data_IF_645834928930
#
_entry.id   IF_645834928930
#
_cell.length_a   1.000
_cell.length_b   1.000
_cell.length_c   1.000
_cell.angle_alpha   90.00
_cell.angle_beta   90.00
_cell.angle_gamma   90.00
#
_symmetry.space_group_name_H-M   'P 1'
#
loop_
_entity.id
_entity.type
_entity.pdbx_description
1 polymer ?
#
# COMPACT_ATOMS: atom_id res chain seq x y z
N UNK A 1 48.29 2.47 64.69
CA UNK A 1 47.92 1.08 64.55
C UNK A 1 47.92 0.23 63.17
N UNK A 2 49.22 -0.41 62.99
CA UNK A 2 49.26 -1.54 63.39
C UNK A 2 48.96 -2.91 63.04
N UNK A 3 49.61 -3.96 62.60
CA UNK A 3 49.05 -5.17 62.43
C UNK A 3 48.54 -5.56 60.85
N UNK A 4 49.44 -5.76 60.32
CA UNK A 4 50.36 -7.22 59.78
C UNK A 4 49.16 -8.58 59.78
N UNK A 5 49.40 -8.96 58.78
CA UNK A 5 50.11 -10.29 58.62
C UNK A 5 50.23 -11.08 57.46
N UNK A 6 50.73 -11.01 56.31
CA UNK A 6 50.58 -12.50 54.95
C UNK A 6 51.14 -13.18 55.87
N UNK A 7 50.57 -14.83 55.16
CA UNK A 7 51.57 -15.38 54.72
C UNK A 7 50.92 -16.01 53.19
N UNK A 8 51.85 -16.54 52.45
CA UNK A 8 52.09 -17.66 50.86
C UNK A 8 51.98 -19.06 51.64
N UNK A 9 50.81 -19.40 50.61
CA UNK A 9 51.14 -21.38 50.64
C UNK A 9 50.47 -21.49 49.45
N UNK A 10 51.98 -21.74 48.99
CA UNK A 10 51.68 -22.52 47.54
C UNK A 10 51.27 -23.96 47.61
N UNK A 11 50.75 -24.57 46.36
CA UNK A 11 50.64 -25.65 46.30
C UNK A 11 50.10 -26.33 45.03
N UNK A 12 50.32 -26.53 44.21
CA UNK A 12 50.64 -27.48 42.77
C UNK A 12 49.49 -28.90 43.11
N UNK A 13 48.62 -29.51 42.43
CA UNK A 13 48.44 -30.27 41.89
C UNK A 13 47.44 -30.63 41.01
N UNK A 14 47.57 -31.11 39.63
CA UNK A 14 46.56 -31.45 39.00
C UNK A 14 45.89 -32.76 38.76
N UNK A 15 44.67 -32.81 37.87
CA UNK A 15 44.08 -33.95 37.26
C UNK A 15 42.71 -34.72 37.99
N UNK A 16 41.83 -34.61 36.90
CA UNK A 16 41.16 -35.91 36.53
C UNK A 16 39.51 -35.48 37.00
N UNK A 17 38.98 -35.81 35.91
CA UNK A 17 37.42 -36.43 36.01
C UNK A 17 36.42 -35.41 35.85
N UNK A 18 35.61 -35.54 34.66
CA UNK A 18 34.46 -36.10 34.03
C UNK A 18 33.17 -35.93 34.81
N UNK A 19 32.59 -34.99 34.12
CA UNK A 19 30.97 -34.95 34.57
C UNK A 19 30.21 -34.63 33.03
N UNK A 20 30.21 -35.27 31.91
CA UNK A 20 29.25 -34.88 30.80
C UNK A 20 27.63 -34.96 31.42
N UNK A 21 27.46 -33.76 31.77
CA UNK A 21 25.75 -34.07 31.40
C UNK A 21 25.10 -33.54 30.34
N UNK A 22 24.53 -34.02 29.00
CA UNK A 22 23.80 -34.27 28.05
C UNK A 22 22.79 -33.22 28.60
N UNK A 23 22.85 -31.87 27.84
CA UNK A 23 21.59 -30.89 28.25
C UNK A 23 20.99 -31.24 26.76
N UNK A 24 19.56 -31.79 26.94
CA UNK A 24 18.44 -32.21 26.35
C UNK A 24 18.20 -31.06 25.06
N UNK A 25 17.94 -31.39 23.81
CA UNK A 25 17.67 -30.35 22.96
C UNK A 25 16.26 -29.52 23.77
N UNK A 26 16.49 -28.17 23.85
CA UNK A 26 15.07 -27.35 23.86
C UNK A 26 14.36 -27.92 22.74
N UNK A 27 13.39 -28.15 22.85
CA UNK A 27 12.34 -27.71 21.66
C UNK A 27 11.73 -26.46 21.60
N UNK A 28 12.42 -25.10 20.89
CA UNK A 28 11.61 -24.18 20.24
C UNK A 28 9.91 -24.43 20.11
N UNK A 29 9.44 -23.14 21.59
CA UNK A 29 8.18 -23.49 22.14
C UNK A 29 7.66 -22.65 20.99
N UNK A 30 6.99 -23.42 19.92
CA UNK A 30 5.98 -22.90 18.55
C UNK A 30 5.10 -21.84 18.99
N UNK A 31 5.81 -20.17 18.63
CA UNK A 31 5.23 -18.75 18.67
C UNK A 31 4.01 -18.81 17.33
N UNK A 32 2.75 -19.71 18.07
CA UNK A 32 1.68 -19.44 17.25
C UNK A 32 1.11 -18.23 17.47
N UNK A 33 1.17 -17.79 18.83
CA UNK A 33 0.18 -16.35 18.94
C UNK A 33 0.55 -15.18 17.46
N UNK A 34 2.06 -15.35 17.64
CA UNK A 34 2.52 -14.12 16.55
C UNK A 34 2.14 -14.07 15.02
N UNK A 35 2.17 -15.36 14.77
CA UNK A 35 1.53 -15.72 13.51
C UNK A 35 0.38 -15.11 12.77
N UNK A 36 -0.54 -15.76 13.61
CA UNK A 36 -2.07 -15.27 13.49
C UNK A 36 -2.38 -13.66 13.69
N UNK A 37 -1.71 -13.07 14.51
CA UNK A 37 -1.83 -11.65 14.63
C UNK A 37 -1.60 -10.88 13.38
N UNK A 38 0.01 -11.59 12.51
CA UNK A 38 0.48 -10.50 11.63
C UNK A 38 0.03 -11.24 9.98
N UNK A 39 -1.08 -12.61 10.23
CA UNK A 39 -1.64 -12.80 9.03
C UNK A 39 -2.66 -12.12 8.87
N UNK A 40 -3.58 -12.18 9.78
CA UNK A 40 -4.90 -11.11 10.02
C UNK A 40 -4.12 -9.26 10.11
N UNK A 41 -2.98 -9.04 10.11
CA UNK A 41 -2.75 -7.48 9.46
C UNK A 41 -2.01 -7.34 8.35
N UNK A 42 -1.83 -8.56 7.86
CA UNK A 42 -1.86 -8.23 6.24
C UNK A 42 -2.81 -8.57 5.78
N UNK A 43 -3.91 -9.61 6.01
CA UNK A 43 -5.21 -9.25 5.22
C UNK A 43 -6.37 -8.01 5.57
N UNK A 44 -5.88 -7.52 6.59
CA UNK A 44 -6.39 -5.81 7.00
C UNK A 44 -5.91 -5.13 5.79
N UNK A 45 -4.64 -5.15 5.54
CA UNK A 45 -3.78 -3.90 4.13
C UNK A 45 -4.39 -4.63 2.93
N UNK A 46 -4.37 -5.57 2.71
CA UNK A 46 -4.89 -6.10 1.55
C UNK A 46 -6.46 -5.51 1.55
N UNK A 47 -7.15 -5.78 2.61
CA UNK A 47 -8.60 -5.47 2.40
C UNK A 47 -8.87 -4.16 2.09
N UNK A 48 -8.38 -2.96 2.81
CA UNK A 48 -8.05 -1.63 2.62
C UNK A 48 -7.31 -1.06 1.84
N UNK A 49 -6.09 -1.73 0.50
CA UNK A 49 -5.98 -1.68 -0.23
C UNK A 49 -7.06 -2.03 -1.84
N UNK A 50 -7.89 -2.95 -1.64
CA UNK A 50 -8.73 -3.26 -2.67
C UNK A 50 -9.79 -1.96 -2.23
N UNK A 51 -9.98 -1.57 -0.82
CA UNK A 51 -11.16 -0.77 -0.81
C UNK A 51 -11.04 0.56 -1.71
N UNK A 52 -9.72 1.06 -1.27
CA UNK A 52 -9.37 2.66 -2.40
C UNK A 52 -9.23 2.39 -3.71
N UNK A 53 -8.16 0.94 -3.91
CA UNK A 53 -8.65 0.62 -5.85
C UNK A 53 -10.32 1.34 -5.91
N UNK A 54 -11.26 0.15 -5.22
CA UNK A 54 -12.85 0.29 -5.60
C UNK A 54 -13.00 1.60 -5.32
N UNK A 55 -12.99 2.31 -4.45
CA UNK A 55 -12.83 4.16 -4.41
C UNK A 55 -12.12 4.67 -5.27
N UNK A 56 -11.37 4.55 -6.34
CA UNK A 56 -11.03 4.78 -7.47
C UNK A 56 -11.57 4.87 -8.52
N UNK A 57 -11.98 3.43 -8.67
CA UNK A 57 -13.01 3.36 -10.17
C UNK A 57 -14.45 4.13 -9.69
N UNK A 58 -14.87 3.89 -8.79
CA UNK A 58 -15.95 4.82 -8.41
C UNK A 58 -15.38 6.65 -9.01
N UNK A 59 -14.74 6.78 -8.27
CA UNK A 59 -14.07 8.14 -8.66
C UNK A 59 -13.94 8.31 -10.59
N UNK A 60 -13.56 7.36 -11.24
CA UNK A 60 -13.43 7.20 -12.63
C UNK A 60 -14.87 7.23 -13.42
N UNK A 61 -15.65 6.28 -12.33
CA UNK A 61 -16.72 6.39 -13.10
C UNK A 61 -17.92 7.59 -13.06
N UNK A 62 -17.47 8.80 -11.77
CA UNK A 62 -18.25 9.98 -11.68
C UNK A 62 -17.67 10.88 -12.33
N UNK A 63 -16.26 10.96 -12.74
CA UNK A 63 -15.72 11.89 -13.91
C UNK A 63 -16.60 11.80 -14.81
N UNK A 64 -16.69 10.39 -15.24
CA UNK A 64 -17.09 9.61 -17.00
C UNK A 64 -18.56 10.26 -16.50
N UNK A 65 -19.22 10.05 -15.88
CA UNK A 65 -20.61 10.94 -15.62
C UNK A 65 -20.83 12.30 -15.69
N UNK A 66 -19.78 12.90 -15.33
CA UNK A 66 -19.80 14.45 -15.20
C UNK A 66 -19.83 15.12 -16.88
N UNK A 67 -18.80 14.05 -17.66
CA UNK A 67 -18.26 14.47 -19.06
C UNK A 67 -19.40 14.10 -20.06
N UNK A 68 -20.99 13.19 -19.53
CA UNK A 68 -21.75 12.48 -20.58
C UNK A 68 -22.78 13.76 -20.23
N UNK A 69 -22.77 14.56 -19.08
CA UNK A 69 -23.82 15.61 -18.72
C UNK A 69 -23.44 16.98 -19.14
N UNK A 70 -22.12 17.04 -19.13
CA UNK A 70 -21.31 18.50 -19.99
C UNK A 70 -21.50 18.36 -21.68
N UNK A 71 -21.61 17.09 -21.98
CA UNK A 71 -22.09 16.95 -23.39
C UNK A 71 -23.48 17.12 -23.75
N UNK A 72 -24.28 16.86 -22.76
CA UNK A 72 -25.68 16.97 -23.09
C UNK A 72 -26.31 18.39 -22.95
N UNK A 73 -25.35 18.91 -22.09
CA UNK A 73 -25.65 20.71 -21.69
C UNK A 73 -25.34 21.01 -23.29
N UNK A 74 -24.07 20.48 -23.36
CA UNK A 74 -23.69 21.49 -24.77
C UNK A 74 -24.79 21.22 -26.27
N UNK A 75 -24.64 19.76 -26.15
CA UNK A 75 -26.08 19.18 -27.32
C UNK A 75 -27.62 20.16 -27.42
N UNK A 76 -27.73 20.07 -25.72
CA UNK A 76 -29.29 21.17 -25.46
C UNK A 76 -28.76 22.41 -26.21
N UNK A 77 -27.70 23.02 -25.80
CA UNK A 77 -27.50 24.35 -26.28
C UNK A 77 -27.39 24.62 -27.51
N UNK A 78 -26.80 24.08 -28.14
CA UNK A 78 -26.72 23.89 -29.58
C UNK A 78 -28.47 23.59 -30.50
N UNK A 79 -28.82 22.47 -30.08
CA UNK A 79 -30.23 22.05 -31.04
C UNK A 79 -31.33 22.76 -30.43
N UNK A 80 -31.49 23.53 -29.22
CA UNK A 80 -33.05 24.14 -28.45
C UNK A 80 -32.42 25.75 -28.08
N UNK A 81 -31.25 26.57 -28.96
CA UNK A 81 -31.35 27.84 -28.94
C UNK A 81 -31.55 28.24 -26.88
N UNK A 82 -31.17 27.17 -26.17
CA UNK A 82 -30.92 27.88 -24.79
C UNK A 82 -30.14 28.66 -24.25
N UNK A 83 -30.68 30.00 -23.92
CA UNK A 83 -29.48 31.30 -23.45
C UNK A 83 -28.92 30.46 -23.03
N UNK A 84 -27.59 30.75 -23.70
CA UNK A 84 -25.67 31.13 -23.16
C UNK A 84 -25.60 31.43 -21.86
N UNK A 85 -26.71 32.57 -20.97
CA UNK A 85 -26.46 32.95 -19.54
C UNK A 85 -27.14 31.57 -19.01
N UNK A 86 -28.19 31.04 -19.38
CA UNK A 86 -28.72 29.83 -18.70
C UNK A 86 -28.11 29.00 -17.94
N UNK A 87 -27.32 28.32 -19.09
CA UNK A 87 -26.75 27.21 -19.13
C UNK A 87 -25.26 27.63 -18.48
N UNK A 88 -24.90 28.33 -18.74
CA UNK A 88 -23.09 29.07 -18.14
C UNK A 88 -22.79 28.23 -16.82
N UNK A 89 -24.07 29.48 -15.99
CA UNK A 89 -23.40 28.61 -14.42
C UNK A 89 -23.53 27.15 -14.25
N UNK A 90 -24.31 26.39 -15.29
CA UNK A 90 -24.62 25.13 -14.98
C UNK A 90 -23.68 24.08 -15.86
N UNK A 91 -22.80 24.62 -16.46
CA UNK A 91 -21.30 24.15 -17.18
C UNK A 91 -20.19 24.41 -15.85
N UNK A 92 -19.88 25.63 -15.85
CA UNK A 92 -19.03 26.01 -14.48
C UNK A 92 -19.49 25.43 -13.09
N UNK A 93 -20.50 25.04 -13.00
CA UNK A 93 -20.70 23.79 -11.64
C UNK A 93 -20.32 22.51 -12.15
N UNK A 94 -20.40 21.83 -12.83
CA UNK A 94 -20.31 20.81 -13.67
C UNK A 94 -18.79 20.88 -13.54
N UNK A 95 -18.08 21.28 -14.76
CA UNK A 95 -16.37 21.78 -14.54
C UNK A 95 -16.00 21.87 -13.43
N UNK A 96 -16.21 22.51 -12.48
CA UNK A 96 -16.01 22.37 -11.17
C UNK A 96 -16.17 21.35 -10.18
N UNK A 97 -17.38 20.43 -10.15
CA UNK A 97 -17.52 19.43 -9.90
C UNK A 97 -16.66 18.02 -10.25
N UNK A 98 -16.63 18.51 -11.62
CA UNK A 98 -15.01 17.51 -12.45
C UNK A 98 -13.93 17.59 -11.98
N UNK A 99 -13.32 18.98 -11.86
CA UNK A 99 -11.95 19.21 -11.19
C UNK A 99 -11.72 18.91 -9.76
N UNK A 100 -13.09 18.43 -8.68
CA UNK A 100 -13.07 18.05 -7.36
C UNK A 100 -13.10 16.39 -7.57
N UNK A 101 -13.92 16.05 -8.80
CA UNK A 101 -13.35 14.46 -8.10
C UNK A 101 -11.85 13.77 -8.85
N UNK A 102 -11.19 14.67 -10.01
CA UNK A 102 -10.14 14.77 -10.44
C UNK A 102 -8.80 14.57 -8.94
N UNK A 103 -8.65 16.11 -8.44
CA UNK A 103 -8.70 16.40 -7.05
C UNK A 103 -8.45 15.38 -6.18
N UNK A 104 -9.87 14.75 -5.59
CA UNK A 104 -10.17 13.97 -4.64
C UNK A 104 -9.41 12.20 -5.33
N UNK A 105 -8.80 12.19 -6.81
CA UNK A 105 -8.74 10.97 -7.33
C UNK A 105 -6.64 11.37 -7.24
N UNK A 106 -6.55 12.24 -7.22
CA UNK A 106 -5.18 12.38 -6.98
C UNK A 106 -4.91 12.56 -5.33
N UNK A 107 -5.70 12.39 -4.33
CA UNK A 107 -5.90 12.13 -3.02
C UNK A 107 -5.62 10.68 -2.94
N UNK A 108 -6.73 9.85 -3.33
CA UNK A 108 -6.72 8.46 -3.53
C UNK A 108 -5.44 7.68 -3.62
N UNK A 109 -5.12 8.08 -5.21
CA UNK A 109 -3.77 7.57 -5.44
C UNK A 109 -2.30 8.33 -4.57
N UNK A 110 -2.84 8.94 -3.98
CA UNK A 110 -1.43 9.82 -2.64
C UNK A 110 -1.12 8.90 -1.68
N UNK A 111 -2.66 8.45 -1.19
CA UNK A 111 -3.23 7.17 -0.43
C UNK A 111 -2.49 6.18 -0.38
N UNK A 112 -2.52 5.16 -1.88
CA UNK A 112 -1.72 4.14 -2.17
C UNK A 112 -0.45 4.17 -1.58
N UNK A 113 0.56 5.32 -1.63
CA UNK A 113 1.70 5.34 -1.23
C UNK A 113 1.96 5.86 0.39
N UNK A 114 0.73 5.69 0.85
CA UNK A 114 0.92 5.99 2.21
C UNK A 114 0.68 4.59 2.75
N UNK A 115 0.04 3.41 2.23
CA UNK A 115 -0.39 2.75 2.05
C UNK A 115 0.78 1.67 2.11
N UNK A 116 1.68 2.01 0.76
CA UNK A 116 2.91 1.30 0.61
C UNK A 116 4.07 1.36 1.88
N UNK A 117 3.72 2.49 2.73
CA UNK A 117 5.04 2.42 3.57
C UNK A 117 4.28 1.97 4.84
N UNK A 118 3.07 1.80 5.25
CA UNK A 118 2.16 0.87 6.35
C UNK A 118 3.21 -0.42 6.25
N UNK A 119 2.27 -1.34 5.05
CA UNK A 119 3.27 -2.44 4.27
C UNK A 119 4.53 -2.97 4.43
N UNK A 120 5.29 -1.73 4.05
CA UNK A 120 6.76 -2.02 3.79
C UNK A 120 7.36 -2.16 5.83
N UNK A 121 6.34 -1.36 6.67
CA UNK A 121 6.19 -1.38 8.03
C UNK A 121 6.25 -3.04 8.54
N UNK A 122 5.28 -3.91 8.38
CA UNK A 122 4.86 -5.27 8.41
C UNK A 122 5.42 -6.38 7.24
N UNK A 123 6.87 -6.17 6.75
CA UNK A 123 7.00 -6.57 5.73
C UNK A 123 6.19 -7.50 4.92
N UNK A 124 5.16 -6.86 4.57
CA UNK A 124 4.24 -7.47 3.56
C UNK A 124 4.83 -7.69 2.25
N UNK A 125 5.15 -8.40 1.56
CA UNK A 125 5.50 -7.97 0.10
C UNK A 125 4.48 -7.20 -0.95
N UNK A 126 5.24 -6.25 -1.85
CA UNK A 126 4.65 -5.03 -2.21
C UNK A 126 4.16 -6.10 -3.52
N UNK A 127 4.75 -6.68 -4.12
CA UNK A 127 3.62 -7.45 -5.09
C UNK A 127 1.50 -8.06 -4.61
N UNK A 128 2.03 -7.81 -3.49
CA UNK A 128 0.44 -8.24 -3.24
C UNK A 128 -0.70 -7.12 -2.92
N UNK A 129 0.03 -6.13 -2.98
CA UNK A 129 -0.76 -4.85 -2.89
C UNK A 129 -0.50 -3.79 -3.33
N UNK A 130 0.58 -3.74 -4.34
CA UNK A 130 0.94 -2.39 -5.08
C UNK A 130 0.80 -2.38 -6.29
N UNK A 131 -0.02 -1.41 -6.71
CA UNK A 131 -0.62 -1.36 -8.02
C UNK A 131 1.03 -1.31 -9.48
N UNK A 132 2.62 -0.79 -8.74
CA UNK A 132 3.94 -1.01 -9.76
C UNK A 132 4.02 -2.05 -10.18
N UNK A 133 3.38 -3.50 -10.01
CA UNK A 133 3.24 -4.48 -11.23
C UNK A 133 2.58 -4.17 -12.28
N UNK A 134 3.21 -2.72 -13.03
CA UNK A 134 2.86 -2.59 -14.14
C UNK A 134 3.26 -3.58 -15.31
N UNK A 135 2.22 -4.28 -15.62
CA UNK A 135 2.72 -5.18 -17.03
C UNK A 135 3.29 -4.40 -18.03
N UNK A 136 4.43 -5.10 -18.83
CA UNK A 136 5.31 -3.47 -19.61
C UNK A 136 4.10 -3.27 -20.44
N UNK A 137 4.38 -2.31 -20.40
CA UNK A 137 3.47 -1.47 -21.34
C UNK A 137 3.62 -1.92 -22.84
N UNK A 138 3.36 -3.40 -23.63
CA UNK A 138 3.28 -3.30 -24.63
C UNK A 138 3.03 -2.09 -26.13
N UNK A 139 3.66 -1.60 -25.72
CA UNK A 139 3.53 0.03 -26.54
C UNK A 139 3.05 -0.50 -28.47
N UNK A 140 1.59 -0.18 -28.24
CA UNK A 140 0.85 -0.69 -29.90
C UNK A 140 1.90 -0.52 -30.71
N UNK A 141 2.58 -1.66 -31.17
CA UNK A 141 3.45 -1.58 -32.57
C UNK A 141 1.82 -2.20 -33.73
N UNK A 142 1.86 -0.56 -33.89
CA UNK A 142 1.03 -0.54 -35.45
C UNK A 142 1.60 -1.19 -36.28
N UNK A 143 0.45 -2.07 -36.81
CA UNK A 143 0.84 -2.57 -37.76
C UNK A 143 0.60 -1.83 -39.17
N UNK A 144 1.54 -1.86 -39.80
CA UNK A 144 1.22 -0.28 -41.13
C UNK A 144 0.11 -1.60 -41.67
N UNK A 145 -1.34 -0.99 -41.98
CA UNK A 145 -2.45 -1.06 -42.62
C UNK A 145 -2.15 -0.81 -44.31
N UNK A 146 -1.78 -2.24 -44.92
CA UNK A 146 -0.92 -2.18 -46.45
C UNK A 146 -2.29 -1.44 -47.13
N UNK A 147 -2.27 -0.83 -47.61
CA UNK A 147 -3.57 0.16 -48.71
C UNK A 147 -3.32 -1.00 -49.63
N UNK A 148 -4.46 -1.58 -50.48
CA UNK A 148 -4.86 -2.27 -51.05
C UNK A 148 -6.30 -1.39 -51.75
#
# INVERSE_FOLDING_TARGET
MTFTHSPDCSGSSSSRQSAQSASAPSRPAFTSSTSLSDERRTLAVLAVADQLRRFEDLLDQAFSAGGELAQALVEARVSHEVSAVVGHKVFQAVAEAQLAITTARGHAVAGHRLLDKVAEAFHIDPSMYSDTAKPPVALFEGEPRAAM
#
